data_IF_828697334711
#
_entry.id   IF_828697334711
#
_cell.length_a   1.000
_cell.length_b   1.000
_cell.length_c   1.000
_cell.angle_alpha   90.00
_cell.angle_beta   90.00
_cell.angle_gamma   90.00
#
_symmetry.space_group_name_H-M   'P 1'
#
loop_
_entity.id
_entity.type
_entity.pdbx_description
1 polymer ?
#
# COMPACT_ATOMS: atom_id res chain seq x y z
N UNK A 1 11.50 -36.68 -27.72
CA UNK A 1 11.73 -35.32 -27.40
C UNK A 1 10.53 -34.41 -27.07
N UNK A 2 8.84 -35.55 -27.37
CA UNK A 2 7.41 -34.88 -26.39
C UNK A 2 7.11 -34.87 -25.36
N UNK A 3 7.87 -35.70 -24.31
CA UNK A 3 8.10 -35.90 -22.97
C UNK A 3 8.55 -34.60 -22.36
N UNK A 4 9.88 -34.15 -23.04
CA UNK A 4 10.74 -33.17 -22.40
C UNK A 4 10.18 -31.70 -22.93
N UNK A 5 9.42 -31.83 -23.41
CA UNK A 5 8.93 -30.50 -23.92
C UNK A 5 7.68 -29.97 -22.79
N UNK A 6 7.04 -31.56 -22.87
CA UNK A 6 6.10 -31.86 -21.75
C UNK A 6 5.94 -30.97 -20.03
N UNK A 7 7.34 -32.04 -20.18
CA UNK A 7 7.75 -31.58 -18.66
C UNK A 7 8.05 -29.86 -18.87
N UNK A 8 8.86 -29.29 -19.28
CA UNK A 8 8.95 -28.16 -19.52
C UNK A 8 7.72 -27.09 -19.41
N UNK A 9 6.80 -27.24 -20.39
CA UNK A 9 5.50 -26.46 -20.02
C UNK A 9 4.77 -26.76 -18.64
N UNK A 10 4.97 -27.90 -18.10
CA UNK A 10 4.32 -28.17 -16.42
C UNK A 10 5.22 -27.39 -15.74
N UNK A 11 6.51 -27.63 -16.15
CA UNK A 11 7.68 -26.40 -15.22
C UNK A 11 7.20 -24.67 -15.07
N UNK A 12 7.00 -24.29 -16.27
CA UNK A 12 6.56 -23.22 -16.80
C UNK A 12 5.54 -22.69 -16.00
N UNK A 13 4.02 -23.52 -16.08
CA UNK A 13 3.12 -23.12 -15.47
C UNK A 13 3.23 -22.83 -13.75
N UNK A 14 4.11 -23.58 -13.17
CA UNK A 14 3.91 -23.51 -11.49
C UNK A 14 4.94 -22.48 -11.25
N UNK A 15 6.02 -21.39 -11.97
CA UNK A 15 6.58 -20.89 -11.53
C UNK A 15 6.23 -19.31 -11.55
N UNK A 16 4.78 -18.94 -11.67
CA UNK A 16 3.84 -18.17 -11.11
C UNK A 16 3.76 -17.84 -9.93
N UNK A 17 4.54 -17.03 -8.79
CA UNK A 17 3.85 -16.49 -7.55
C UNK A 17 3.83 -15.44 -7.53
N UNK A 18 2.74 -14.60 -7.77
CA UNK A 18 2.14 -13.14 -7.58
C UNK A 18 1.64 -12.80 -6.18
N UNK A 19 2.92 -12.18 -5.35
CA UNK A 19 2.20 -11.19 -4.80
C UNK A 19 1.20 -10.02 -4.36
N UNK A 20 0.02 -10.39 -4.49
CA UNK A 20 -1.09 -9.17 -4.71
C UNK A 20 -1.25 -7.91 -3.31
N UNK A 21 -0.97 -7.04 -3.97
CA UNK A 21 -1.06 -5.40 -3.34
C UNK A 21 -2.40 -6.01 -2.35
N UNK A 22 -1.87 -5.55 -1.30
CA UNK A 22 -2.79 -5.43 0.03
C UNK A 22 -4.51 -4.93 -0.47
N UNK A 23 -5.66 -5.19 -0.20
CA UNK A 23 -6.82 -4.11 -0.30
C UNK A 23 -6.85 -3.07 0.43
N UNK A 24 -7.01 -1.70 -0.03
CA UNK A 24 -6.61 -0.83 0.22
C UNK A 24 -7.87 0.34 -0.09
N UNK A 25 -8.44 1.16 0.70
CA UNK A 25 -8.99 2.23 -0.20
C UNK A 25 -8.22 3.93 0.68
N UNK A 26 -8.05 4.05 -0.48
CA UNK A 26 -7.67 5.62 -0.54
C UNK A 26 -8.42 6.64 -0.61
N UNK A 27 -9.00 7.46 0.54
CA UNK A 27 -9.65 8.50 0.15
C UNK A 27 -8.73 10.13 0.17
N UNK A 28 -9.24 10.56 -0.83
CA UNK A 28 -9.02 12.22 -0.90
C UNK A 28 -9.94 13.44 -0.40
N UNK A 29 -9.68 14.40 0.35
CA UNK A 29 -10.55 15.65 0.56
C UNK A 29 -9.56 16.68 0.79
N UNK A 30 -10.36 18.03 0.95
CA UNK A 30 -9.81 18.84 1.51
C UNK A 30 -10.11 19.23 2.80
N UNK A 31 -9.56 19.45 3.55
CA UNK A 31 -10.18 20.19 5.34
C UNK A 31 -10.47 21.26 4.98
N UNK A 32 -10.88 21.56 6.31
CA UNK A 32 -11.70 23.36 6.34
C UNK A 32 -11.12 24.66 5.99
N UNK A 33 -9.37 24.04 6.29
CA UNK A 33 -8.40 24.93 6.09
C UNK A 33 -7.75 24.98 4.10
N UNK A 34 -8.95 23.98 3.49
CA UNK A 34 -8.78 23.90 2.19
C UNK A 34 -7.12 23.39 1.77
N UNK A 35 -6.27 22.88 2.65
CA UNK A 35 -5.08 21.87 2.35
C UNK A 35 -5.72 20.07 2.00
N UNK A 36 -5.07 19.77 1.07
CA UNK A 36 -5.60 18.31 0.70
C UNK A 36 -5.07 17.55 1.70
N UNK A 37 -5.82 16.47 1.50
CA UNK A 37 -5.49 15.15 2.84
C UNK A 37 -5.89 14.11 2.27
N UNK A 38 -5.40 13.35 2.70
CA UNK A 38 -5.50 11.31 2.34
C UNK A 38 -5.74 10.96 3.68
N UNK A 39 -6.55 9.86 3.47
CA UNK A 39 -6.67 8.89 4.32
C UNK A 39 -6.55 7.47 3.93
N UNK A 40 -5.81 6.47 4.72
CA UNK A 40 -5.70 4.81 3.87
C UNK A 40 -6.66 4.20 5.00
N UNK A 41 -7.44 3.50 4.17
CA UNK A 41 -8.62 1.60 4.94
C UNK A 41 -7.56 1.15 4.46
N UNK A 42 -7.56 0.26 5.58
CA UNK A 42 -6.91 -1.31 5.43
C UNK A 42 -8.68 -2.39 5.31
N UNK A 43 -8.53 -2.96 4.02
CA UNK A 43 -9.63 -3.48 4.62
C UNK A 43 -10.19 -4.89 4.27
N UNK A 44 -8.54 -5.46 4.93
CA UNK A 44 -8.39 -6.63 4.90
C UNK A 44 -7.86 -7.02 6.73
N UNK A 45 -8.02 -8.49 6.89
CA UNK A 45 -7.63 -8.88 8.71
C UNK A 45 -6.19 -8.65 8.56
N UNK A 46 -5.39 -8.53 7.81
CA UNK A 46 -3.75 -8.49 7.83
C UNK A 46 -3.79 -6.90 8.33
N UNK A 47 -2.55 -6.81 9.61
CA UNK A 47 -1.92 -5.68 9.80
C UNK A 47 -1.00 -5.40 8.37
N UNK A 48 -0.46 -4.21 8.15
CA UNK A 48 -0.30 -3.53 7.02
C UNK A 48 0.94 -3.05 7.43
N UNK A 49 2.28 -2.30 6.43
CA UNK A 49 3.20 -1.21 6.50
C UNK A 49 2.67 -0.36 5.68
N UNK A 50 2.62 0.61 5.63
CA UNK A 50 2.09 1.75 4.45
C UNK A 50 3.25 3.16 5.07
N UNK A 51 3.04 3.76 3.45
CA UNK A 51 3.20 5.12 3.62
C UNK A 51 2.58 5.71 2.50
N UNK A 52 2.62 7.01 3.37
CA UNK A 52 2.00 7.84 1.97
C UNK A 52 3.27 9.56 2.12
N UNK A 53 3.46 9.54 0.89
CA UNK A 53 4.33 10.53 0.07
C UNK A 53 3.59 11.98 -0.02
N UNK A 54 4.26 12.64 0.81
CA UNK A 54 3.66 14.36 0.00
C UNK A 54 4.48 15.13 0.61
N UNK A 55 4.59 16.22 0.14
CA UNK A 55 5.05 17.55 0.33
C UNK A 55 7.14 17.00 0.14
N UNK A 56 7.31 16.31 -0.44
CA UNK A 56 8.47 15.84 -1.08
C UNK A 56 9.12 14.72 0.64
N UNK A 57 8.28 14.21 1.13
CA UNK A 57 8.36 13.47 2.51
C UNK A 57 7.92 12.32 2.19
N UNK A 58 8.12 11.24 2.96
CA UNK A 58 7.06 9.69 3.20
C UNK A 58 6.75 9.29 4.81
N UNK A 59 6.18 9.58 5.00
CA UNK A 59 5.65 9.11 6.33
C UNK A 59 5.24 7.27 5.90
N UNK A 60 6.15 6.60 6.79
CA UNK A 60 5.52 6.15 7.47
C UNK A 60 5.20 5.26 7.96
N UNK A 61 4.18 4.46 8.62
CA UNK A 61 3.35 4.04 9.23
C UNK A 61 2.45 2.30 9.47
N UNK A 62 2.12 2.04 10.38
CA UNK A 62 1.54 0.97 10.41
C UNK A 62 -0.08 1.11 10.21
N UNK A 63 -1.38 0.11 9.91
CA UNK A 63 -2.04 0.04 9.62
C UNK A 63 -2.69 -1.16 9.88
N UNK A 64 -3.59 -1.02 11.07
CA UNK A 64 -4.30 -2.46 11.59
C UNK A 64 -5.61 -3.10 11.06
N UNK A 65 -5.35 -4.13 10.91
CA UNK A 65 -6.59 -4.88 10.18
C UNK A 65 -8.21 -4.31 10.08
N UNK A 66 -8.88 -4.50 8.96
CA UNK A 66 -10.17 -3.38 9.47
C UNK A 66 -9.96 -1.79 9.99
N UNK A 67 -8.91 -1.16 9.87
CA UNK A 67 -8.57 0.26 10.54
C UNK A 67 -8.56 1.27 9.50
N UNK A 68 -8.48 2.46 9.73
CA UNK A 68 -8.42 3.67 8.82
C UNK A 68 -7.15 4.47 9.39
N UNK A 69 -6.14 4.78 8.49
CA UNK A 69 -5.34 5.79 9.11
C UNK A 69 -5.87 7.14 9.83
N UNK A 70 -5.16 7.87 10.51
CA UNK A 70 -5.26 9.63 10.47
C UNK A 70 -5.25 9.90 9.37
N UNK A 71 -5.65 11.16 8.88
CA UNK A 71 -5.29 11.71 7.99
C UNK A 71 -4.00 12.48 7.92
N UNK A 72 -3.49 12.46 6.95
CA UNK A 72 -1.97 13.24 6.31
C UNK A 72 -2.42 14.37 5.40
N UNK A 73 -2.37 15.27 5.85
CA UNK A 73 -2.59 16.73 5.40
C UNK A 73 -1.26 17.26 4.61
N UNK A 74 -1.31 17.79 3.65
CA UNK A 74 -0.55 18.79 2.95
C UNK A 74 0.02 19.93 3.38
N UNK A 75 1.20 20.07 2.97
CA UNK A 75 1.47 21.41 4.20
C UNK A 75 1.72 23.09 3.28
N UNK A 76 0.87 22.90 2.03
CA UNK A 76 0.58 23.83 1.11
C UNK A 76 -0.56 23.52 0.60
N UNK A 77 -1.86 24.59 0.37
CA UNK A 77 -2.76 24.72 -0.08
C UNK A 77 -2.97 24.37 -1.73
N UNK A 78 -1.84 24.62 -2.23
CA UNK A 78 -1.62 23.90 -3.81
C UNK A 78 -1.39 22.92 -4.18
N UNK A 79 -1.02 21.99 -3.26
CA UNK A 79 -1.16 20.12 -3.21
C UNK A 79 -2.92 20.09 -3.65
N UNK A 80 -2.99 18.83 -4.19
CA UNK A 80 -4.11 18.56 -4.55
C UNK A 80 -4.38 16.59 -4.39
N UNK A 81 -4.90 16.26 -4.80
CA UNK A 81 -5.37 14.42 -4.87
C UNK A 81 -4.12 13.79 -5.28
N UNK A 82 -3.60 14.34 -6.43
CA UNK A 82 -2.78 13.95 -7.30
C UNK A 82 -1.31 13.80 -7.00
N UNK A 83 -0.73 14.72 -5.88
CA UNK A 83 0.13 15.16 -5.41
C UNK A 83 0.77 14.02 -4.10
N UNK A 84 -0.26 13.41 -4.06
CA UNK A 84 -0.22 12.06 -2.78
C UNK A 84 0.09 10.86 -3.41
N UNK A 85 1.35 10.18 -2.80
CA UNK A 85 1.77 8.70 -3.59
C UNK A 85 1.27 7.93 -2.43
N UNK A 86 0.53 6.85 -2.03
CA UNK A 86 -0.15 6.09 -1.64
C UNK A 86 0.98 4.29 -1.68
N UNK A 87 1.25 3.84 -0.78
CA UNK A 87 1.70 2.30 -0.98
C UNK A 87 1.27 1.97 0.86
N UNK A 88 1.04 0.38 0.46
CA UNK A 88 0.78 -0.51 1.50
C UNK A 88 1.74 -1.94 1.04
N UNK A 89 2.00 -2.85 1.91
CA UNK A 89 2.60 -4.09 2.06
C UNK A 89 2.08 -4.73 3.26
N UNK A 90 1.83 -6.20 3.05
CA UNK A 90 1.70 -6.83 4.52
C UNK A 90 2.87 -7.00 5.09
N UNK A 91 2.60 -6.65 6.73
CA UNK A 91 3.42 -6.21 7.63
C UNK A 91 4.57 -7.60 7.65
N UNK A 92 3.70 -8.55 7.54
CA UNK A 92 4.58 -10.14 8.19
C UNK A 92 5.74 -9.94 6.74
N UNK A 93 5.52 -9.42 5.43
CA UNK A 93 6.66 -9.32 4.52
C UNK A 93 8.27 -8.19 4.97
N UNK A 94 8.19 -7.27 5.99
CA UNK A 94 9.00 -6.63 6.55
C UNK A 94 9.36 -6.41 7.96
N UNK A 95 10.19 -7.38 8.17
CA UNK A 95 10.72 -8.51 9.49
C UNK A 95 10.94 -6.69 10.58
N UNK A 96 11.91 -6.48 10.17
CA UNK A 96 12.42 -4.69 10.60
C UNK A 96 11.37 -3.39 11.13
N UNK A 97 9.68 -4.12 10.85
CA UNK A 97 8.71 -3.24 10.67
C UNK A 97 7.81 -4.28 12.07
N UNK A 98 8.40 -5.38 12.00
CA UNK A 98 7.17 -5.95 12.96
C UNK A 98 7.40 -6.08 14.79
N UNK A 99 8.37 -5.10 14.86
CA UNK A 99 8.55 -4.72 16.74
C UNK A 99 8.02 -3.24 16.85
N UNK A 100 7.24 -3.25 17.82
CA UNK A 100 6.59 -1.61 18.19
C UNK A 100 8.06 -0.44 18.33
#
# INVERSE_FOLDING_TARGET
MLRKTFTFFILLLLSISVLAMPRITVKHQRNINGFAEVQVSNATMKNLICHVAIDGHKILFRLKAIEASKWYTATDIRFNHTHFSVWCDYLKLHPQYQKP
#
